data_IF_139986394832
#
_entry.id   IF_139986394832
#
_cell.length_a   1.000
_cell.length_b   1.000
_cell.length_c   1.000
_cell.angle_alpha   90.00
_cell.angle_beta   90.00
_cell.angle_gamma   90.00
#
_symmetry.space_group_name_H-M   'P 1'
#
loop_
_entity.id
_entity.type
_entity.pdbx_description
1 polymer ?
#
# COMPACT_ATOMS: atom_id res chain seq x y z
N UNK A 1 4.50 29.11 -18.36
CA UNK A 1 3.62 28.76 -17.14
C UNK A 1 3.61 27.84 -15.64
N UNK A 2 4.44 26.39 -16.20
CA UNK A 2 4.96 25.07 -15.39
C UNK A 2 6.37 25.43 -15.00
N UNK A 3 7.13 25.51 -16.20
CA UNK A 3 8.13 25.41 -15.88
C UNK A 3 8.60 26.96 -15.15
N UNK A 4 8.28 28.27 -15.29
CA UNK A 4 8.79 29.17 -14.37
C UNK A 4 7.71 29.39 -13.03
N UNK A 5 7.07 28.61 -12.66
CA UNK A 5 6.30 28.29 -11.17
C UNK A 5 7.78 27.84 -10.11
N UNK A 6 8.09 26.71 -10.76
CA UNK A 6 9.16 25.59 -10.58
C UNK A 6 10.75 26.76 -10.04
N UNK A 7 10.90 27.31 -11.37
CA UNK A 7 11.78 28.05 -11.38
C UNK A 7 12.04 29.42 -10.00
N UNK A 8 10.81 29.66 -9.77
CA UNK A 8 10.31 30.89 -8.69
C UNK A 8 10.51 29.88 -7.39
N UNK A 9 10.06 28.86 -7.21
CA UNK A 9 10.13 28.39 -5.90
C UNK A 9 11.94 27.46 -5.85
N UNK A 10 12.80 27.40 -7.13
CA UNK A 10 14.04 27.29 -6.51
C UNK A 10 15.16 28.40 -6.19
N UNK A 11 14.09 29.82 -6.99
CA UNK A 11 14.96 30.90 -6.44
C UNK A 11 14.69 31.35 -5.09
N UNK A 12 13.20 31.18 -4.43
CA UNK A 12 13.29 31.08 -2.90
C UNK A 12 13.97 30.22 -2.12
N UNK A 13 14.38 29.40 -2.65
CA UNK A 13 15.10 28.75 -1.71
C UNK A 13 14.35 27.68 -1.30
N UNK A 14 13.37 26.58 -1.93
CA UNK A 14 12.30 25.58 -1.35
C UNK A 14 13.36 24.35 -1.95
N UNK A 15 13.40 23.95 -0.53
CA UNK A 15 14.22 22.93 -0.61
C UNK A 15 13.52 21.66 -0.85
N UNK A 16 14.59 20.69 -1.74
CA UNK A 16 14.00 19.45 -2.67
C UNK A 16 12.73 18.42 -2.06
N UNK A 17 12.23 19.09 -1.19
CA UNK A 17 11.27 18.44 -0.26
C UNK A 17 10.19 18.37 -1.01
N UNK A 18 9.57 19.77 -0.91
CA UNK A 18 8.59 20.23 -1.83
C UNK A 18 8.08 19.13 -2.64
N UNK A 19 8.91 19.42 -3.52
CA UNK A 19 8.67 18.05 -4.83
C UNK A 19 8.31 16.75 -4.41
N UNK A 20 8.83 16.31 -3.30
CA UNK A 20 8.65 15.02 -3.18
C UNK A 20 7.88 14.64 -2.36
N UNK A 21 7.23 15.63 -1.62
CA UNK A 21 5.63 15.41 -0.47
C UNK A 21 5.27 14.85 -1.49
N UNK A 22 4.26 15.21 -2.95
CA UNK A 22 2.84 14.96 -3.31
C UNK A 22 3.55 13.71 -3.55
N UNK A 23 5.07 13.49 -4.23
CA UNK A 23 4.83 11.70 -4.83
C UNK A 23 5.16 10.91 -3.81
N UNK A 24 5.27 11.19 -1.95
CA UNK A 24 5.58 10.12 -0.80
C UNK A 24 3.84 9.69 -1.07
N UNK A 25 3.22 10.75 -0.82
CA UNK A 25 1.78 10.39 -0.31
C UNK A 25 0.83 10.19 -1.23
N UNK A 26 1.32 10.04 -2.37
CA UNK A 26 0.51 8.83 -3.55
C UNK A 26 1.03 7.47 -3.49
N UNK A 27 2.71 7.20 -3.16
CA UNK A 27 3.01 6.42 -2.90
C UNK A 27 2.17 5.29 -1.91
N UNK A 28 2.07 6.58 -0.79
CA UNK A 28 1.52 6.14 0.69
C UNK A 28 0.33 5.36 0.13
N UNK A 29 -0.66 6.13 -0.56
CA UNK A 29 -2.17 5.78 -0.83
C UNK A 29 -2.05 4.79 -2.03
N UNK A 30 -1.40 4.37 -2.77
CA UNK A 30 -0.83 3.28 -3.76
C UNK A 30 -0.77 2.07 -2.38
N UNK A 31 -0.19 2.34 -1.91
CA UNK A 31 0.29 0.91 -0.87
C UNK A 31 -0.85 0.59 -0.05
N UNK A 32 -1.55 1.93 0.62
CA UNK A 32 -2.94 1.76 1.12
C UNK A 32 -3.87 0.66 0.59
N UNK A 33 -3.88 1.31 -1.35
CA UNK A 33 -5.15 1.17 -2.06
C UNK A 33 -4.59 -0.74 -1.99
N UNK A 34 -3.54 -1.20 -2.14
CA UNK A 34 -2.88 -2.60 -2.81
C UNK A 34 -3.07 -3.34 -1.61
N UNK A 35 -2.96 -2.63 -0.27
CA UNK A 35 -3.44 -3.22 0.60
C UNK A 35 -4.89 -4.21 1.06
N UNK A 36 -5.48 -2.88 0.68
CA UNK A 36 -7.03 -3.30 1.17
C UNK A 36 -7.75 -4.04 -0.27
N UNK A 37 -7.13 -3.95 -1.58
CA UNK A 37 -7.41 -5.32 -2.21
C UNK A 37 -6.57 -6.34 -2.02
N UNK A 38 -5.76 -6.44 -1.66
CA UNK A 38 -5.47 -7.88 -1.39
C UNK A 38 -6.24 -8.37 0.08
N UNK A 39 -6.67 -7.38 1.35
CA UNK A 39 -7.39 -8.48 2.55
C UNK A 39 -8.89 -8.29 1.69
N UNK A 40 -9.63 -7.64 0.82
CA UNK A 40 -10.76 -8.02 -0.10
C UNK A 40 -10.93 -9.56 -0.50
N UNK A 41 -9.31 -9.50 -1.76
CA UNK A 41 -9.50 -10.73 -2.20
C UNK A 41 -9.03 -12.11 -1.36
N UNK A 42 -8.75 -11.89 -0.05
CA UNK A 42 -8.68 -12.70 0.71
C UNK A 42 -9.26 -12.95 1.93
N UNK A 43 -9.81 -12.16 1.82
CA UNK A 43 -11.60 -12.50 2.21
C UNK A 43 -12.23 -13.10 1.85
N UNK A 44 -12.53 -12.64 0.40
CA UNK A 44 -13.34 -13.44 -0.92
C UNK A 44 -12.79 -14.97 -0.85
N UNK A 45 -11.40 -15.24 -0.72
CA UNK A 45 -11.26 -16.63 -1.10
C UNK A 45 -11.60 -17.25 0.73
N UNK A 46 -10.91 -16.87 1.38
CA UNK A 46 -11.47 -17.51 2.80
C UNK A 46 -13.10 -17.88 2.65
N UNK A 47 -14.26 -16.94 2.34
CA UNK A 47 -15.50 -17.18 2.09
C UNK A 47 -16.19 -18.30 1.43
N UNK A 48 -15.50 -18.24 0.24
CA UNK A 48 -15.56 -19.21 -0.90
C UNK A 48 -15.15 -20.66 -0.41
N UNK A 49 -14.01 -20.64 0.26
CA UNK A 49 -13.58 -21.86 0.87
C UNK A 49 -13.98 -22.19 2.16
N UNK A 50 -14.91 -21.83 2.84
CA UNK A 50 -15.77 -21.94 4.11
C UNK A 50 -17.14 -22.55 3.65
N UNK A 51 -17.49 -21.82 2.28
CA UNK A 51 -18.68 -22.29 1.98
C UNK A 51 -18.47 -23.89 1.56
N UNK A 52 -17.35 -24.10 1.12
CA UNK A 52 -17.25 -25.29 0.11
C UNK A 52 -16.35 -26.66 1.27
N UNK A 53 -16.01 -26.22 2.19
CA UNK A 53 -15.21 -26.96 2.76
C UNK A 53 -16.02 -28.04 3.93
N UNK A 54 -17.42 -27.75 4.06
CA UNK A 54 -17.87 -28.46 5.16
C UNK A 54 -18.84 -29.78 4.43
N UNK A 55 -18.79 -30.30 3.45
CA UNK A 55 -19.69 -31.74 2.72
C UNK A 55 -18.70 -32.46 2.10
N UNK A 56 -16.99 -32.01 2.04
CA UNK A 56 -16.36 -33.38 1.72
C UNK A 56 -15.12 -34.42 2.32
N UNK A 57 -14.44 -33.58 3.17
CA UNK A 57 -13.65 -34.28 4.11
C UNK A 57 -13.96 -33.93 5.78
N UNK A 58 -14.19 -35.32 5.96
CA UNK A 58 -14.59 -35.52 7.89
C UNK A 58 -13.40 -35.78 8.39
N UNK A 59 -12.34 -34.92 7.95
CA UNK A 59 -10.93 -34.89 9.19
C UNK A 59 -11.84 -33.48 10.21
N UNK A 60 -11.16 -33.66 11.33
CA UNK A 60 -11.15 -32.77 12.50
C UNK A 60 -11.09 -31.55 11.99
N UNK A 61 -12.27 -30.79 12.37
CA UNK A 61 -12.99 -29.07 11.54
C UNK A 61 -11.25 -28.49 11.72
N UNK A 62 -10.25 -28.12 11.14
CA UNK A 62 -9.31 -27.09 11.49
C UNK A 62 -10.88 -26.27 11.26
N UNK A 63 -10.61 -25.44 12.98
CA UNK A 63 -11.15 -24.23 12.75
C UNK A 63 -10.79 -23.09 11.85
N UNK A 64 -10.80 -23.04 10.86
CA UNK A 64 -10.10 -21.96 9.48
C UNK A 64 -10.36 -20.67 10.14
N UNK A 65 -10.35 -19.61 11.17
CA UNK A 65 -10.52 -19.03 11.50
C UNK A 65 -10.09 -17.57 10.63
N UNK A 66 -10.75 -16.50 10.33
CA UNK A 66 -10.13 -15.88 9.96
C UNK A 66 -8.76 -15.21 10.08
N UNK A 67 -8.10 -14.08 9.42
CA UNK A 67 -7.22 -13.48 9.82
C UNK A 67 -6.84 -12.41 11.11
N UNK A 68 -6.10 -12.98 11.95
CA UNK A 68 -6.16 -12.42 13.55
C UNK A 68 -6.11 -11.19 13.40
N UNK A 69 -6.70 -9.88 14.28
CA UNK A 69 -7.03 -8.93 14.30
C UNK A 69 -5.34 -7.95 14.01
N UNK A 70 -4.47 -8.66 14.71
CA UNK A 70 -3.20 -7.91 14.82
C UNK A 70 -2.88 -8.10 13.16
N UNK A 71 -2.41 -9.32 12.17
CA UNK A 71 -2.21 -9.19 11.29
C UNK A 71 -3.02 -8.52 9.95
N UNK A 72 -4.49 -7.90 10.32
CA UNK A 72 -4.88 -6.57 9.74
C UNK A 72 -4.36 -5.09 9.86
N UNK A 73 -4.20 -5.06 11.16
CA UNK A 73 -3.34 -4.25 11.06
C UNK A 73 -1.80 -4.32 10.57
N UNK A 74 -1.08 -4.64 10.81
CA UNK A 74 0.33 -4.74 10.27
C UNK A 74 0.08 -4.77 8.61
N UNK A 75 -0.98 -5.51 7.79
CA UNK A 75 -1.66 -4.97 6.38
C UNK A 75 -1.37 -3.72 5.91
N UNK A 76 -2.31 -3.42 6.98
CA UNK A 76 -2.42 -1.96 6.55
C UNK A 76 -2.04 -1.09 6.95
N UNK A 77 -1.21 -1.30 7.39
CA UNK A 77 0.33 -0.41 8.18
C UNK A 77 1.21 -0.72 6.77
N UNK A 78 1.87 -1.61 7.20
CA UNK A 78 2.80 -2.18 5.72
C UNK A 78 2.63 -1.62 4.66
N UNK A 79 1.69 -1.75 3.73
CA UNK A 79 0.85 -1.54 3.05
C UNK A 79 1.41 0.60 2.66
N UNK A 80 1.23 1.21 3.16
CA UNK A 80 1.40 2.70 3.10
C UNK A 80 3.09 2.73 3.35
N UNK A 81 3.37 2.21 4.25
CA UNK A 81 5.03 2.41 4.88
C UNK A 81 5.85 1.87 3.47
N UNK A 82 5.60 0.43 2.40
CA UNK A 82 6.45 -0.03 1.94
C UNK A 82 5.92 0.82 0.30
N UNK A 83 4.93 1.64 0.69
CA UNK A 83 4.49 2.39 -0.61
C UNK A 83 5.65 3.89 -0.48
N UNK A 84 5.58 4.10 0.89
CA UNK A 84 6.37 5.75 1.02
C UNK A 84 8.04 5.34 0.94
N UNK A 85 8.38 3.82 0.69
CA UNK A 85 9.34 4.09 0.85
C UNK A 85 10.15 3.42 -0.92
N UNK A 86 9.28 2.86 -1.39
CA UNK A 86 8.93 2.49 -2.88
C UNK A 86 9.28 3.69 -3.87
N UNK A 87 8.37 5.04 -3.06
CA UNK A 87 7.93 6.25 -3.91
C UNK A 87 9.36 6.89 -3.37
N UNK A 88 10.09 6.84 -2.25
CA UNK A 88 11.22 7.44 -1.39
C UNK A 88 12.24 6.99 -2.90
N UNK A 89 12.70 5.60 -2.97
CA UNK A 89 13.41 5.24 -4.18
C UNK A 89 13.14 5.61 -5.37
N UNK A 90 12.30 5.52 -6.01
CA UNK A 90 11.74 5.75 -7.18
C UNK A 90 11.87 7.69 -7.74
N UNK A 91 11.94 8.40 -6.21
CA UNK A 91 12.12 9.82 -6.70
C UNK A 91 13.18 10.02 -7.01
N UNK A 92 14.38 9.32 -6.25
CA UNK A 92 15.68 9.33 -6.11
C UNK A 92 16.45 8.98 -7.45
N UNK A 93 15.58 7.98 -8.06
CA UNK A 93 15.65 7.53 -9.58
C UNK A 93 15.64 8.39 -10.75
N UNK A 94 14.64 9.17 -10.49
CA UNK A 94 14.02 9.82 -11.59
C UNK A 94 14.16 11.74 -11.65
N UNK A 95 14.89 11.79 -10.29
CA UNK A 95 15.09 13.15 -10.64
C UNK A 95 16.83 13.36 -11.14
N UNK A 96 17.48 12.22 -10.66
CA UNK A 96 19.30 11.91 -11.49
C UNK A 96 19.07 12.32 -12.55
N UNK A 97 17.98 12.77 -13.43
CA UNK A 97 17.96 12.08 -15.23
C UNK A 97 18.24 13.94 -15.39
#
# INVERSE_FOLDING_TARGET
SRREEIEIFKLVGATDWFVKIPFLIEGAIQGLVGGLIALSVLFMLYSIFFLKKVHIIGLPVLDITFLPYEYLGFILFLGPFLGLIGSFIAIGRFFEL
#
